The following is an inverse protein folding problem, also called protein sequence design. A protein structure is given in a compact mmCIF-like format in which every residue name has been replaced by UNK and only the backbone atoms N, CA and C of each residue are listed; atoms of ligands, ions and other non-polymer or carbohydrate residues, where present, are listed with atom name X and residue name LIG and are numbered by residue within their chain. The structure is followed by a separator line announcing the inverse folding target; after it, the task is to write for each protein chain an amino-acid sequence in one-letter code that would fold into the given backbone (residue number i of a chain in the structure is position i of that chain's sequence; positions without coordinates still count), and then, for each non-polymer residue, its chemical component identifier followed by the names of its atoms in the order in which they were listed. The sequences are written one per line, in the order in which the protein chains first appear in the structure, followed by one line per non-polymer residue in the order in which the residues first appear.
data_IF_275757981227
#
_entry.id   IF_275757981227
#
_cell.length_a   1.000
_cell.length_b   1.000
_cell.length_c   1.000
_cell.angle_alpha   90.00
_cell.angle_beta   90.00
_cell.angle_gamma   90.00
#
_symmetry.space_group_name_H-M   'P 1'
#
loop_
_entity.id
_entity.type
_entity.pdbx_description
1 polymer ?
#
# COMPACT_ATOMS: atom_id res chain seq x y z
N UNK A 1 -3.25 -13.79 -3.99
CA UNK A 1 -2.58 -13.19 -4.86
C UNK A 1 -1.05 -12.56 -3.97
N UNK A 2 -0.10 -11.96 -5.15
CA UNK A 2 1.26 -11.93 -4.14
C UNK A 2 2.06 -10.44 -4.79
N UNK A 3 2.37 -9.54 -4.23
CA UNK A 3 2.90 -8.27 -4.78
C UNK A 3 4.24 -7.80 -3.78
N UNK A 4 5.48 -7.57 -4.65
CA UNK A 4 6.59 -6.73 -4.01
C UNK A 4 6.82 -5.41 -4.26
N UNK A 5 6.20 -4.48 -3.70
CA UNK A 5 6.54 -3.10 -3.71
C UNK A 5 8.01 -2.36 -2.99
N UNK A 6 9.00 -2.04 -4.35
CA UNK A 6 10.34 -1.71 -4.26
C UNK A 6 10.47 -0.30 -3.87
N UNK A 7 10.98 0.22 -3.06
CA UNK A 7 11.86 1.51 -2.96
C UNK A 7 10.70 2.49 -2.83
N UNK A 8 9.84 2.27 -2.03
CA UNK A 8 8.67 3.26 -1.30
C UNK A 8 9.18 4.70 -0.71
N UNK A 9 10.46 4.22 -0.38
CA UNK A 9 11.71 5.66 -0.03
C UNK A 9 11.50 6.83 -0.60
N UNK A 10 11.36 7.85 -0.13
CA UNK A 10 10.93 9.70 -1.23
C UNK A 10 9.92 9.46 -2.12
N UNK A 11 8.76 8.46 -2.09
CA UNK A 11 7.51 8.23 -3.27
C UNK A 11 6.59 9.57 -2.70
N UNK A 12 7.09 9.76 -1.42
CA UNK A 12 6.62 11.23 -0.89
C UNK A 12 7.26 12.30 -1.50
N UNK A 13 6.32 13.53 -2.11
CA UNK A 13 6.52 14.39 -2.72
C UNK A 13 6.86 15.07 -4.07
N UNK A 14 6.69 14.26 -5.21
CA UNK A 14 6.21 14.68 -6.46
C UNK A 14 5.31 15.73 -6.85
N UNK A 15 5.66 16.74 -6.06
CA UNK A 15 4.77 17.73 -5.91
C UNK A 15 2.74 17.70 -5.59
N UNK A 16 3.03 16.63 -5.18
CA UNK A 16 1.22 15.92 -4.55
C UNK A 16 1.19 16.47 -3.34
N UNK A 17 -0.62 16.71 -3.09
CA UNK A 17 -0.93 16.47 -1.59
C UNK A 17 -1.06 15.05 -1.13
N UNK A 18 -1.05 15.03 0.29
CA UNK A 18 -1.47 13.92 0.89
C UNK A 18 -2.57 12.69 -0.14
N UNK A 19 -3.55 13.44 -0.63
CA UNK A 19 -4.56 12.71 -1.19
C UNK A 19 -4.10 11.79 -2.32
N UNK A 20 -3.11 12.35 -3.43
CA UNK A 20 -2.67 12.33 -4.61
C UNK A 20 -1.36 11.36 -4.30
N UNK A 21 -1.15 11.39 -3.20
CA UNK A 21 0.23 10.49 -2.71
C UNK A 21 -0.62 9.07 -2.97
N UNK A 22 -1.65 9.30 -1.93
CA UNK A 22 -1.84 7.74 -1.52
C UNK A 22 -2.84 7.20 -2.74
N UNK A 23 -3.76 8.04 -3.53
CA UNK A 23 -3.98 7.73 -4.74
C UNK A 23 -2.86 6.93 -5.49
N UNK A 24 -2.04 7.57 -5.92
CA UNK A 24 -0.72 7.25 -7.01
C UNK A 24 -0.56 5.60 -5.90
N UNK A 25 -0.26 5.44 -5.00
CA UNK A 25 0.03 4.52 -4.13
C UNK A 25 -0.55 3.34 -4.33
N UNK A 26 -1.97 3.41 -4.32
CA UNK A 26 -2.94 2.60 -4.29
C UNK A 26 -3.17 1.95 -5.85
N UNK A 27 -3.04 3.00 -6.47
CA UNK A 27 -3.09 2.45 -8.07
C UNK A 27 -1.68 1.50 -8.41
N UNK A 28 -0.62 1.93 -8.20
CA UNK A 28 0.77 1.31 -8.10
C UNK A 28 0.51 -0.17 -7.47
N UNK A 29 -0.04 -0.39 -5.98
CA UNK A 29 -0.43 -1.56 -5.91
C UNK A 29 -1.70 -2.45 -6.31
N UNK A 30 -2.27 -1.90 -6.86
CA UNK A 30 -3.51 -2.81 -7.13
C UNK A 30 -3.36 -3.00 -8.78
N UNK A 31 -2.49 -2.27 -9.56
CA UNK A 31 -2.04 -2.32 -10.86
C UNK A 31 -0.89 -3.50 -10.48
N UNK A 32 -0.06 -3.59 -9.92
CA UNK A 32 0.94 -4.85 -9.94
C UNK A 32 0.52 -5.73 -9.56
N UNK A 33 -0.40 -5.89 -8.43
CA UNK A 33 -0.91 -6.95 -7.64
C UNK A 33 -2.08 -7.84 -8.84
N UNK A 34 -2.71 -6.68 -9.48
CA UNK A 34 -3.75 -7.45 -9.92
C UNK A 34 -3.16 -7.40 -11.42
N UNK A 35 -2.19 -7.63 -11.80
CA UNK A 35 -1.40 -7.80 -13.40
C UNK A 35 -2.11 -6.64 -14.64
N UNK A 36 -3.03 -5.24 -13.96
CA UNK A 36 -3.40 -4.96 -15.25
C UNK A 36 -2.48 -2.99 -15.04
N UNK A 37 -1.93 -3.06 -16.05
CA UNK A 37 -1.57 -1.69 -16.11
C UNK A 37 -2.12 -0.76 -16.70
N UNK A 38 -1.85 0.67 -16.02
CA UNK A 38 -2.84 2.04 -16.45
C UNK A 38 -3.77 1.93 -15.71
N UNK A 39 -4.02 1.16 -14.84
CA UNK A 39 -5.04 1.40 -13.73
C UNK A 39 -5.18 2.68 -13.14
N UNK A 40 -6.40 3.00 -12.91
CA UNK A 40 -6.84 4.71 -12.69
C UNK A 40 -7.82 4.03 -11.21
N UNK A 41 -7.60 5.14 -10.34
CA UNK A 41 -8.68 4.93 -9.47
C UNK A 41 -9.02 6.13 -8.81
N UNK A 42 -10.18 7.25 -8.15
CA UNK A 42 -10.82 8.39 -7.92
C UNK A 42 -10.86 8.02 -6.71
N UNK A 43 -10.38 7.16 -5.87
CA UNK A 43 -10.58 7.39 -4.73
C UNK A 43 -9.67 6.29 -3.41
N UNK A 44 -9.44 6.24 -2.68
CA UNK A 44 -8.47 5.92 -1.45
C UNK A 44 -9.22 4.41 -0.72
N UNK A 45 -10.84 3.95 -1.22
CA UNK A 45 -10.98 2.68 -1.11
C UNK A 45 -11.10 1.75 -2.02
N UNK A 46 -10.39 1.70 -3.33
CA UNK A 46 -10.29 0.93 -4.23
C UNK A 46 -9.56 -0.04 -3.66
N UNK A 47 -8.16 -0.48 -2.87
CA UNK A 47 -8.14 -1.59 -1.98
C UNK A 47 -8.77 -2.32 -1.13
N UNK A 48 -9.41 -2.22 -0.85
CA UNK A 48 -10.38 -2.55 0.28
C UNK A 48 -11.78 -3.26 -0.57
N UNK A 49 -12.29 -2.17 -1.52
CA UNK A 49 -13.35 -2.76 -2.07
C UNK A 49 -12.80 -3.80 -3.05
N UNK A 50 -11.41 -4.08 -3.68
CA UNK A 50 -10.80 -4.75 -4.57
C UNK A 50 -10.00 -6.38 -3.75
N UNK A 51 -9.72 -6.29 -2.67
CA UNK A 51 -8.94 -7.52 -1.48
C UNK A 51 -9.33 -7.65 -1.11
N UNK A 52 -10.37 -7.07 -0.62
CA UNK A 52 -11.31 -7.41 1.27
C UNK A 52 -11.86 -9.23 0.89
N UNK A 53 -12.16 -9.33 -0.24
CA UNK A 53 -11.85 -10.63 -0.04
C UNK A 53 -10.67 -11.72 -0.58
N UNK A 54 -9.84 -10.78 -1.02
CA UNK A 54 -8.61 -11.90 -1.62
C UNK A 54 -7.55 -12.20 -0.51
N UNK A 55 -7.04 -13.92 -0.33
CA UNK A 55 -5.95 -14.00 0.40
C UNK A 55 -4.71 -13.18 -0.17
N UNK A 56 -3.88 -12.24 0.08
CA UNK A 56 -2.94 -11.99 -0.47
C UNK A 56 -1.92 -12.06 0.44
N UNK A 57 -0.24 -11.89 -0.56
CA UNK A 57 0.56 -11.90 0.25
C UNK A 57 1.65 -10.25 -0.46
N UNK A 58 1.67 -9.16 0.31
CA UNK A 58 1.80 -8.21 0.41
C UNK A 58 3.55 -7.92 1.16
N UNK A 59 4.61 -7.51 0.14
CA UNK A 59 5.62 -7.33 0.94
C UNK A 59 5.80 -5.53 0.28
N UNK A 60 5.40 -4.77 1.18
CA UNK A 60 6.12 -3.57 1.44
C UNK A 60 7.87 -3.18 1.61
N UNK A 61 8.65 -2.72 1.12
CA UNK A 61 10.35 -2.45 1.20
C UNK A 61 10.57 -0.96 1.08
N UNK A 62 11.44 -0.83 1.96
CA UNK A 62 11.55 0.89 2.29
C UNK A 62 10.63 1.68 2.68
N UNK A 63 9.87 1.14 3.66
CA UNK A 63 8.88 2.24 4.28
C UNK A 63 9.07 3.58 4.89
N UNK A 64 9.39 4.45 4.70
CA UNK A 64 9.72 5.63 5.53
C UNK A 64 8.64 6.49 6.07
N UNK A 65 7.40 6.76 5.56
CA UNK A 65 6.57 7.77 5.85
C UNK A 65 5.29 6.88 6.67
N UNK A 66 4.63 7.42 7.62
CA UNK A 66 3.29 6.69 7.83
C UNK A 66 1.97 6.68 6.61
N UNK A 67 2.35 8.01 5.60
CA UNK A 67 1.11 7.92 4.77
C UNK A 67 1.22 7.13 3.84
N UNK A 68 2.66 6.29 3.19
CA UNK A 68 2.85 5.01 2.60
C UNK A 68 1.71 3.87 3.12
N UNK A 69 2.07 3.51 4.97
CA UNK A 69 1.23 2.67 5.29
C UNK A 69 0.09 2.40 5.31
N UNK A 70 -0.64 3.86 5.53
CA UNK A 70 -2.06 4.20 5.78
C UNK A 70 -2.71 4.43 3.87
N UNK A 71 -1.96 4.64 3.10
CA UNK A 71 -2.16 4.36 1.34
C UNK A 71 -2.13 3.07 1.27
N UNK A 72 -1.56 1.74 1.75
CA UNK A 72 -1.50 1.18 1.52
C UNK A 72 -1.94 -0.31 2.31
N UNK A 73 -2.22 -0.76 2.99
CA UNK A 73 -2.49 -1.94 4.73
C UNK A 73 -2.79 -0.52 5.79
N UNK A 74 -3.72 0.34 5.94
CA UNK A 74 -4.09 1.19 6.98
C UNK A 74 -4.84 0.35 7.77
N UNK A 75 -5.61 -0.81 7.32
CA UNK A 75 -6.52 -1.29 8.24
C UNK A 75 -6.37 -3.08 7.71
N UNK A 76 -6.40 -3.72 8.60
CA UNK A 76 -6.69 -5.66 8.50
C UNK A 76 -7.75 -6.11 7.38
N UNK A 77 -8.82 -4.96 7.85
CA UNK A 77 -9.95 -5.44 7.23
C UNK A 77 -10.08 -5.28 5.59
N UNK A 78 -8.63 -4.55 5.07
CA UNK A 78 -9.03 -4.61 3.59
C UNK A 78 -8.73 -5.42 3.01
N UNK A 79 -8.10 -6.51 3.66
CA UNK A 79 -7.76 -8.18 2.86
C UNK A 79 -8.45 -9.07 3.50
N UNK A 80 -8.83 -10.14 2.44
CA UNK A 80 -9.53 -11.41 3.18
C UNK A 80 -8.79 -12.41 3.50
N UNK A 81 -9.38 -13.45 4.33
CA UNK A 81 -8.74 -13.95 5.62
C UNK A 81 -7.56 -14.75 5.27
N UNK A 82 -6.79 -15.16 5.88
CA UNK A 82 -4.94 -15.28 6.02
C UNK A 82 -4.26 -14.85 4.83
N UNK A 83 -4.25 -13.15 5.03
CA UNK A 83 -3.25 -12.63 3.93
C UNK A 83 -2.53 -12.21 5.00
N UNK A 84 -1.34 -12.14 4.59
CA UNK A 84 0.05 -10.99 4.96
C UNK A 84 0.67 -10.00 4.53
N UNK A 85 0.78 -9.41 5.20
CA UNK A 85 1.68 -7.92 4.80
C UNK A 85 2.44 -8.11 5.90
N UNK A 86 4.02 -7.66 4.30
CA UNK A 86 5.32 -7.72 5.84
C UNK A 86 5.77 -6.09 4.74
N UNK A 87 6.16 -5.60 5.92
CA UNK A 87 6.65 -4.39 6.00
C UNK A 87 7.78 -3.88 6.62
N UNK A 88 9.08 -4.00 5.57
CA UNK A 88 10.74 -3.72 6.01
C UNK A 88 10.64 -1.83 5.24
N UNK A 89 11.06 -1.67 7.12
CA UNK A 89 11.74 -0.26 7.38
C UNK A 89 12.72 0.03 7.99
N UNK A 90 13.39 0.81 7.77
CA UNK A 90 14.70 1.06 8.75
C UNK A 90 14.25 2.22 9.99
N UNK A 91 12.94 2.91 9.78
CA UNK A 91 12.50 3.86 10.87
C UNK A 91 11.89 2.48 11.70
N UNK A 92 12.05 2.54 12.69
CA UNK A 92 11.90 1.69 14.34
C UNK A 92 10.53 2.50 14.91
N UNK A 93 10.43 4.04 14.71
CA UNK A 93 9.34 4.92 15.27
C UNK A 93 8.05 4.48 14.34
N UNK A 94 8.10 3.91 13.13
CA UNK A 94 7.16 4.08 12.31
C UNK A 94 6.45 2.42 12.91
N UNK A 95 7.39 1.70 13.12
CA UNK A 95 7.33 0.01 13.73
C UNK A 95 6.16 0.42 15.30
N UNK A 96 6.95 1.07 16.08
CA UNK A 96 6.06 1.36 17.08
C UNK A 96 5.00 2.22 17.17
N UNK A 97 4.75 3.18 15.78
CA UNK A 97 3.07 3.65 15.89
C UNK A 97 2.36 2.11 15.32
N UNK A 98 2.37 1.52 14.45
CA UNK A 98 1.64 0.73 13.85
C UNK A 98 2.02 -0.78 13.75
N UNK A 99 2.47 -1.18 14.80
CA UNK A 99 3.16 -2.72 14.92
C UNK A 99 2.23 -3.37 16.52
#
# INVERSE_FOLDING_TARGET
LTCFMENLRGNSNNGLDEYGLKLRLQEQLLSKILNQNGMRINHLRAIPERLCDQKVLIILDDVDDLQQLEALADETSWFGPGSRIIIITEDQELLEQHG
#
